data_IF_661541468423
#
_entry.id   IF_661541468423
#
_cell.length_a   1.000
_cell.length_b   1.000
_cell.length_c   1.000
_cell.angle_alpha   90.00
_cell.angle_beta   90.00
_cell.angle_gamma   90.00
#
_symmetry.space_group_name_H-M   'P 1'
#
loop_
_entity.id
_entity.type
_entity.pdbx_description
1 polymer ?
#
# COMPACT_ATOMS: atom_id res chain seq x y z
N UNK A 1 -5.92 15.32 -2.29
CA UNK A 1 -7.26 15.42 -1.79
C UNK A 1 -7.74 17.09 -1.55
N UNK A 2 -7.68 17.66 -2.81
CA UNK A 2 -8.65 18.78 -2.04
C UNK A 2 -9.45 18.52 -1.22
N UNK A 3 -10.10 19.62 -0.37
CA UNK A 3 -10.85 19.53 1.05
C UNK A 3 -12.78 18.67 0.14
N UNK A 4 -12.58 17.35 0.58
CA UNK A 4 -13.76 16.94 -0.06
C UNK A 4 -14.82 17.23 0.69
N UNK A 5 -15.75 17.85 -0.15
CA UNK A 5 -17.08 18.37 0.92
C UNK A 5 -17.65 17.02 0.62
N UNK A 6 -18.32 16.22 2.11
CA UNK A 6 -19.09 15.17 1.63
C UNK A 6 -20.72 15.62 1.38
N UNK A 7 -20.93 14.54 0.57
CA UNK A 7 -22.37 14.65 0.26
C UNK A 7 -23.30 13.74 0.70
N UNK A 8 -24.49 14.70 1.40
CA UNK A 8 -25.65 13.95 1.85
C UNK A 8 -26.14 12.89 1.96
N UNK A 9 -26.71 11.75 2.28
CA UNK A 9 -27.10 10.67 2.00
C UNK A 9 -28.65 10.34 2.44
N UNK A 10 -29.57 10.00 2.25
CA UNK A 10 -30.62 9.35 3.10
C UNK A 10 -30.23 8.55 4.00
N UNK A 11 -30.69 8.80 5.40
CA UNK A 11 -30.33 8.22 7.08
C UNK A 11 -31.15 6.94 6.89
N UNK A 12 -32.86 6.88 6.28
CA UNK A 12 -33.62 5.58 6.34
C UNK A 12 -33.01 4.67 4.90
N UNK A 13 -32.20 3.60 5.05
CA UNK A 13 -32.55 2.58 4.27
C UNK A 13 -32.57 0.98 4.86
N UNK A 14 -33.11 0.30 4.18
CA UNK A 14 -33.07 -1.29 4.52
C UNK A 14 -33.90 -1.27 6.45
N UNK A 15 -34.65 -0.21 6.54
CA UNK A 15 -35.66 -0.31 7.61
C UNK A 15 -35.14 0.56 8.93
N UNK A 16 -33.58 0.85 8.37
CA UNK A 16 -33.06 1.14 9.68
C UNK A 16 -32.57 2.87 9.11
N UNK A 17 -33.10 3.75 10.23
CA UNK A 17 -32.38 5.25 9.99
C UNK A 17 -31.09 5.41 11.05
N UNK A 18 -29.94 5.63 10.19
CA UNK A 18 -29.10 5.99 10.83
C UNK A 18 -28.83 7.06 11.85
N UNK A 19 -30.03 8.16 11.59
CA UNK A 19 -29.92 9.34 12.82
C UNK A 19 -30.71 9.15 13.60
N UNK A 20 -31.48 7.95 14.21
CA UNK A 20 -32.21 7.67 14.97
C UNK A 20 -32.31 8.20 16.52
N UNK A 21 -31.30 7.63 16.71
CA UNK A 21 -30.27 8.38 17.90
C UNK A 21 -29.42 10.02 18.10
N UNK A 22 -29.46 10.65 17.14
CA UNK A 22 -28.48 12.12 16.50
C UNK A 22 -28.80 12.74 17.72
N UNK A 23 -27.85 13.00 18.71
CA UNK A 23 -27.83 14.13 19.58
C UNK A 23 -25.98 14.81 19.29
N UNK A 24 -26.70 16.22 19.19
CA UNK A 24 -25.24 17.07 18.70
C UNK A 24 -24.63 17.60 20.17
N UNK A 25 -25.44 17.60 21.70
CA UNK A 25 -24.63 17.63 22.17
C UNK A 25 -24.08 17.17 23.32
N UNK A 26 -24.55 15.50 22.64
CA UNK A 26 -23.26 14.23 23.37
C UNK A 26 -22.38 13.93 22.98
N UNK A 27 -21.37 14.05 23.97
CA UNK A 27 -19.69 13.55 23.64
C UNK A 27 -19.92 11.93 22.63
N UNK A 28 -18.98 12.23 21.62
CA UNK A 28 -18.86 11.05 20.91
C UNK A 28 -18.38 10.02 21.70
N UNK A 29 -18.45 8.76 21.60
CA UNK A 29 -18.21 7.27 22.34
C UNK A 29 -17.46 6.95 20.89
N UNK A 30 -16.99 5.58 21.40
CA UNK A 30 -15.71 5.45 20.34
C UNK A 30 -16.47 4.03 19.42
N UNK A 31 -17.46 4.38 19.43
CA UNK A 31 -18.61 3.09 18.25
C UNK A 31 -19.92 4.48 18.03
N UNK A 32 -19.43 6.06 17.83
CA UNK A 32 -20.47 7.09 17.63
C UNK A 32 -19.56 7.40 16.12
N UNK A 33 -20.86 8.17 15.75
CA UNK A 33 -20.17 8.48 14.02
C UNK A 33 -20.39 10.34 14.14
N UNK A 34 -19.24 11.05 13.92
CA UNK A 34 -19.06 12.25 13.09
C UNK A 34 -20.05 12.26 11.68
N UNK A 35 -19.82 10.67 11.56
CA UNK A 35 -20.71 10.60 9.66
C UNK A 35 -20.72 9.39 9.69
N UNK A 36 -21.73 8.37 9.02
CA UNK A 36 -21.91 7.41 8.81
C UNK A 36 -22.29 7.14 7.09
N UNK A 37 -22.27 6.17 7.15
CA UNK A 37 -22.91 5.39 5.67
C UNK A 37 -23.85 4.23 5.52
N UNK A 38 -25.01 4.11 4.92
CA UNK A 38 -25.18 3.04 4.73
C UNK A 38 -24.42 1.84 3.62
N UNK A 39 -24.04 1.00 3.52
CA UNK A 39 -22.97 0.33 2.29
C UNK A 39 -23.82 -1.20 2.46
N UNK A 40 -23.98 -1.73 1.34
CA UNK A 40 -23.95 -3.71 1.01
C UNK A 40 -22.41 -3.75 0.55
N UNK A 41 -22.15 -4.84 1.56
CA UNK A 41 -21.00 -5.49 1.62
C UNK A 41 -21.15 -7.31 1.08
N UNK A 42 -20.73 -8.08 0.30
CA UNK A 42 -21.11 -9.38 0.01
C UNK A 42 -22.74 -9.41 -0.08
N UNK A 43 -23.43 -8.51 -0.76
CA UNK A 43 -24.84 -8.44 -0.49
C UNK A 43 -26.15 -9.01 0.70
N UNK A 44 -24.67 -8.27 2.09
CA UNK A 44 -25.81 -7.81 3.75
C UNK A 44 -25.13 -6.26 3.46
N UNK A 45 -26.47 -6.00 3.64
CA UNK A 45 -26.21 -4.85 4.51
C UNK A 45 -25.51 -4.66 6.00
N UNK A 46 -24.99 -3.21 5.75
CA UNK A 46 -23.85 -2.75 6.69
C UNK A 46 -24.09 -1.14 6.96
N UNK A 47 -23.84 -0.76 7.90
CA UNK A 47 -23.24 0.34 7.89
C UNK A 47 -21.96 0.68 8.19
N UNK A 48 -21.13 1.52 7.71
CA UNK A 48 -19.56 2.36 8.44
C UNK A 48 -20.12 3.70 9.21
N UNK A 49 -19.39 3.65 10.43
CA UNK A 49 -19.27 4.41 11.86
C UNK A 49 -17.63 5.02 11.38
N UNK A 50 -17.60 6.39 11.69
CA UNK A 50 -16.54 7.24 11.41
C UNK A 50 -15.75 8.13 12.59
N UNK A 51 -14.63 8.41 12.96
CA UNK A 51 -14.56 9.23 13.69
C UNK A 51 -14.02 10.60 12.84
N UNK A 52 -13.68 10.38 11.27
CA UNK A 52 -13.48 10.97 10.26
C UNK A 52 -14.65 11.95 9.48
N UNK A 53 -14.41 12.87 9.25
CA UNK A 53 -15.27 14.01 8.57
C UNK A 53 -15.67 13.06 6.96
N UNK A 54 -15.24 12.42 6.43
CA UNK A 54 -15.42 11.35 4.91
C UNK A 54 -15.74 10.03 6.07
N UNK A 55 -16.40 9.72 4.93
CA UNK A 55 -16.17 7.85 4.61
C UNK A 55 -15.71 7.76 2.96
N UNK A 56 -14.74 6.51 2.86
CA UNK A 56 -14.54 6.33 1.61
C UNK A 56 -14.60 5.39 1.03
N UNK A 57 -15.06 5.11 -0.09
CA UNK A 57 -15.74 3.73 -0.75
C UNK A 57 -14.58 2.54 -0.30
N UNK A 58 -15.33 1.25 -0.09
CA UNK A 58 -14.22 0.45 -0.01
C UNK A 58 -14.13 -0.37 -1.19
N UNK A 59 -13.07 -0.18 -1.60
CA UNK A 59 -12.42 -0.20 -3.31
C UNK A 59 -12.78 -1.61 -3.69
N UNK A 60 -13.38 -1.80 -4.93
CA UNK A 60 -13.55 -3.27 -5.11
C UNK A 60 -12.08 -3.96 -5.59
N UNK A 61 -10.94 -3.10 -5.69
CA UNK A 61 -9.72 -4.30 -5.81
C UNK A 61 -9.58 -4.86 -4.27
N UNK A 62 -9.79 -4.48 -3.32
CA UNK A 62 -10.42 -5.27 -2.16
C UNK A 62 -10.23 -6.71 -2.39
N UNK A 63 -11.42 -6.81 -3.35
CA UNK A 63 -11.40 -8.04 -3.60
C UNK A 63 -10.88 -8.69 -5.13
N UNK A 64 -10.10 -7.84 -6.00
CA UNK A 64 -9.13 -8.80 -6.87
C UNK A 64 -7.69 -8.91 -6.38
N UNK A 65 -7.58 -10.25 -6.63
CA UNK A 65 -6.51 -10.92 -6.62
C UNK A 65 -5.58 -10.47 -7.38
N UNK A 66 -5.31 -8.94 -7.70
CA UNK A 66 -4.10 -8.26 -8.73
C UNK A 66 -4.30 -6.88 -8.83
N UNK A 67 -2.67 -6.79 -8.42
CA UNK A 67 -2.30 -5.51 -8.65
C UNK A 67 -2.02 -5.05 -9.37
N UNK A 68 -2.38 -3.57 -10.06
CA UNK A 68 -2.07 -3.20 -11.61
C UNK A 68 -1.73 -1.59 -10.90
N UNK A 69 -0.08 -1.14 -11.11
CA UNK A 69 0.31 -0.22 -11.81
C UNK A 69 -1.20 1.25 -12.79
N UNK A 70 -1.00 2.12 -11.88
CA UNK A 70 -2.11 3.27 -12.63
C UNK A 70 -0.96 3.89 -13.95
N UNK A 71 -1.96 5.04 -14.52
CA UNK A 71 -1.29 6.08 -15.01
C UNK A 71 -0.27 6.72 -14.48
N UNK A 72 -0.81 7.10 -13.20
CA UNK A 72 -0.06 8.04 -12.37
C UNK A 72 1.75 7.78 -11.68
N UNK A 73 1.70 6.02 -12.25
CA UNK A 73 2.66 5.19 -11.66
C UNK A 73 2.70 4.59 -10.44
N UNK A 74 1.28 5.05 -9.47
CA UNK A 74 0.93 4.52 -8.28
C UNK A 74 -0.03 2.94 -8.64
N UNK A 75 -0.72 2.94 -7.62
CA UNK A 75 -1.32 1.44 -7.05
C UNK A 75 -2.68 1.65 -7.35
N UNK A 76 -3.29 3.08 -7.08
CA UNK A 76 -4.77 3.76 -6.88
C UNK A 76 -4.88 2.90 -5.68
N UNK A 77 -6.47 2.54 -5.55
CA UNK A 77 -7.25 2.10 -4.42
C UNK A 77 -6.22 1.06 -3.29
N UNK A 78 -5.60 0.53 -3.91
CA UNK A 78 -4.71 -1.02 -3.22
C UNK A 78 -3.34 0.07 -3.13
N UNK A 79 -3.00 1.12 -3.15
CA UNK A 79 -1.38 2.29 -2.33
C UNK A 79 -2.17 2.40 -0.90
N UNK A 80 -1.59 1.88 -0.07
CA UNK A 80 -1.48 2.23 1.61
C UNK A 80 -1.52 3.61 1.55
N UNK A 81 -0.24 4.61 1.25
CA UNK A 81 -0.22 5.89 1.22
C UNK A 81 -1.55 6.90 0.32
N UNK A 82 -2.62 6.39 -0.59
CA UNK A 82 -3.14 7.15 -1.06
C UNK A 82 -4.27 6.51 -0.52
N UNK A 83 -5.38 5.53 0.08
CA UNK A 83 -6.17 5.00 -0.03
C UNK A 83 -6.45 3.87 1.40
N UNK A 84 -6.98 4.20 2.47
CA UNK A 84 -7.19 3.17 3.41
C UNK A 84 -7.79 1.90 3.03
N UNK A 85 -6.57 0.90 3.53
CA UNK A 85 -6.72 -0.84 3.69
C UNK A 85 -7.58 -1.26 4.87
N UNK A 86 -7.89 -2.11 4.67
CA UNK A 86 -8.57 -2.82 5.77
C UNK A 86 -6.95 -3.47 7.06
N UNK A 87 -7.16 -2.89 7.88
CA UNK A 87 -6.89 -3.23 9.16
C UNK A 87 -6.04 -5.01 9.16
N UNK A 88 -4.63 -4.63 9.11
CA UNK A 88 -3.80 -5.41 9.36
C UNK A 88 -2.87 -5.14 10.84
N UNK A 89 -2.77 -6.51 11.77
CA UNK A 89 -1.80 -6.56 12.62
C UNK A 89 -0.45 -6.73 12.45
N UNK A 90 -0.08 -7.34 11.25
CA UNK A 90 1.12 -7.32 10.54
C UNK A 90 1.30 -6.05 10.07
N UNK A 91 1.00 -4.70 9.24
CA UNK A 91 0.90 -4.23 8.80
C UNK A 91 0.11 -2.80 9.31
N UNK A 92 -0.29 -2.53 10.92
CA UNK A 92 -1.18 -1.90 11.88
C UNK A 92 -0.49 -0.43 11.67
N UNK A 93 0.55 0.10 11.29
CA UNK A 93 0.97 0.75 10.71
C UNK A 93 0.70 2.19 9.25
N UNK A 94 0.01 1.08 8.69
CA UNK A 94 -0.23 1.73 7.54
C UNK A 94 -1.71 2.84 7.48
N UNK A 95 -2.47 2.49 8.94
CA UNK A 95 -3.61 3.67 9.47
C UNK A 95 -2.76 5.34 9.68
N UNK A 96 -1.22 4.98 10.12
CA UNK A 96 -0.60 6.33 10.35
C UNK A 96 0.23 6.96 9.76
N UNK A 97 -0.25 6.38 8.39
CA UNK A 97 0.26 7.35 7.20
C UNK A 97 0.08 8.15 6.75
N UNK A 98 0.89 9.45 6.65
CA UNK A 98 -0.25 11.04 6.56
C UNK A 98 -0.46 10.85 5.25
N UNK A 99 -1.69 11.76 5.14
CA UNK A 99 -2.12 12.23 3.94
C UNK A 99 -1.26 13.30 3.45
N UNK A 100 -1.50 13.44 2.22
CA UNK A 100 -1.13 15.08 1.57
C UNK A 100 -1.14 16.27 2.42
N UNK A 101 -0.07 17.09 2.95
CA UNK A 101 -0.55 18.28 3.59
C UNK A 101 -1.09 19.26 3.05
N UNK A 102 -1.95 20.19 3.31
CA UNK A 102 -3.08 21.47 2.71
C UNK A 102 -2.15 22.20 3.26
N UNK A 103 -1.54 22.97 4.72
CA UNK A 103 -0.76 23.80 4.99
C UNK A 103 0.39 24.42 4.20
N UNK A 104 0.73 24.94 4.48
CA UNK A 104 1.76 25.71 3.42
C UNK A 104 3.08 25.35 4.09
N UNK A 105 3.55 25.03 5.34
CA UNK A 105 4.27 24.36 6.73
C UNK A 105 4.48 23.08 6.31
N UNK A 106 3.44 22.30 5.98
CA UNK A 106 2.97 21.32 6.14
C UNK A 106 3.45 20.36 4.32
N UNK A 107 3.27 21.70 3.58
CA UNK A 107 4.10 21.37 1.89
C UNK A 107 5.68 21.81 1.60
N UNK A 108 5.84 22.61 2.38
CA UNK A 108 7.21 22.45 2.75
C UNK A 108 8.07 21.61 3.12
N UNK A 109 7.84 20.94 4.03
CA UNK A 109 8.20 19.46 4.74
C UNK A 109 8.19 18.57 3.82
N UNK A 110 6.71 18.32 3.63
CA UNK A 110 6.20 16.55 2.63
C UNK A 110 6.41 17.17 1.16
N UNK A 111 6.44 18.13 1.18
CA UNK A 111 5.46 18.15 -0.39
C UNK A 111 6.24 17.36 -1.52
N UNK A 112 7.76 17.24 -1.43
CA UNK A 112 7.85 16.38 -2.58
C UNK A 112 7.94 15.21 -2.26
N UNK A 113 7.23 14.32 -1.49
CA UNK A 113 7.04 13.26 -1.31
C UNK A 113 5.17 12.82 -1.75
N UNK A 114 4.67 13.88 -1.82
CA UNK A 114 3.46 13.82 -3.14
C UNK A 114 3.33 14.63 -4.35
N UNK A 115 4.44 14.73 -4.95
CA UNK A 115 4.91 15.61 -5.93
C UNK A 115 4.86 13.93 -7.17
N UNK A 116 4.30 14.84 -8.30
CA UNK A 116 4.07 14.33 -9.35
C UNK A 116 4.77 14.71 -10.45
N UNK A 117 6.14 14.16 -10.64
CA UNK A 117 6.99 14.20 -11.90
C UNK A 117 6.47 14.63 -13.23
N UNK A 118 7.01 15.75 -13.72
CA UNK A 118 6.37 16.11 -15.25
C UNK A 118 7.73 15.93 -15.61
N UNK A 119 7.43 16.24 -17.49
CA UNK A 119 7.81 15.97 -18.08
C UNK A 119 9.70 16.42 -18.48
N UNK A 120 9.41 18.16 -18.21
CA UNK A 120 10.25 18.77 -17.49
C UNK A 120 11.36 18.31 -16.65
N UNK A 121 11.02 17.80 -15.53
CA UNK A 121 11.67 17.08 -14.98
C UNK A 121 12.30 15.68 -15.34
N UNK A 122 12.19 15.31 -16.61
CA UNK A 122 13.55 14.69 -17.10
C UNK A 122 14.28 14.92 -18.23
N UNK A 123 15.60 14.85 -17.70
CA UNK A 123 16.57 15.28 -18.74
C UNK A 123 17.38 13.78 -19.80
N UNK A 124 17.02 14.30 -20.71
CA UNK A 124 17.79 13.38 -21.44
C UNK A 124 19.43 13.77 -22.11
N UNK A 125 20.40 13.10 -22.25
CA UNK A 125 21.37 13.44 -22.83
C UNK A 125 21.49 14.09 -23.77
N UNK A 126 22.08 15.17 -23.71
CA UNK A 126 22.33 16.36 -24.90
C UNK A 126 22.58 15.47 -26.35
N UNK A 127 23.43 14.42 -26.35
CA UNK A 127 24.33 14.34 -27.25
C UNK A 127 23.12 13.56 -28.06
N UNK A 128 23.34 13.72 -29.37
CA UNK A 128 22.79 13.16 -30.73
C UNK A 128 23.03 11.51 -30.97
N UNK A 129 23.43 10.39 -29.92
CA UNK A 129 23.42 9.16 -30.55
C UNK A 129 22.16 8.57 -30.40
N UNK A 130 22.07 7.89 -31.13
CA UNK A 130 20.64 7.45 -31.79
C UNK A 130 20.63 6.31 -30.24
N UNK A 131 21.44 5.27 -29.87
CA UNK A 131 21.49 4.30 -29.19
C UNK A 131 20.69 4.63 -27.96
N UNK A 132 20.88 5.90 -26.76
CA UNK A 132 20.62 6.43 -25.62
C UNK A 132 19.35 7.51 -26.08
N UNK A 133 18.74 7.25 -27.13
CA UNK A 133 16.90 8.11 -27.46
C UNK A 133 15.89 7.52 -26.75
N UNK A 134 15.63 8.51 -25.57
CA UNK A 134 14.57 8.26 -24.94
C UNK A 134 15.14 7.56 -23.61
N UNK A 135 15.78 7.56 -22.97
CA UNK A 135 16.85 7.52 -21.56
C UNK A 135 16.84 9.18 -21.37
N UNK A 136 16.77 9.04 -19.46
CA UNK A 136 16.96 10.10 -19.32
C UNK A 136 17.09 9.95 -17.34
N UNK A 137 17.19 10.80 -17.13
CA UNK A 137 17.99 10.96 -15.32
C UNK A 137 16.51 12.39 -15.09
N UNK A 138 16.14 11.81 -13.93
CA UNK A 138 15.40 13.09 -13.13
C UNK A 138 16.33 14.55 -12.49
N UNK A 139 15.91 15.75 -13.46
CA UNK A 139 16.44 16.78 -12.85
C UNK A 139 17.12 16.98 -11.16
N UNK A 140 18.85 17.03 -11.72
CA UNK A 140 19.01 17.06 -9.78
C UNK A 140 18.56 17.33 -9.16
N UNK A 141 17.64 18.74 -9.26
CA UNK A 141 17.22 19.72 -8.32
C UNK A 141 16.22 18.91 -7.57
N UNK A 142 15.48 18.15 -8.08
CA UNK A 142 14.04 17.20 -7.83
C UNK A 142 14.58 15.99 -6.94
N UNK A 143 15.80 15.60 -7.58
CA UNK A 143 16.72 14.46 -7.08
C UNK A 143 17.62 14.37 -5.82
N UNK A 144 18.01 16.15 -5.59
CA UNK A 144 18.18 16.40 -4.66
C UNK A 144 17.08 16.32 -3.32
N UNK A 145 16.11 16.87 -3.89
CA UNK A 145 14.74 17.04 -2.49
C UNK A 145 14.42 15.65 -2.11
N UNK A 146 14.30 15.21 -3.21
CA UNK A 146 14.39 13.43 -2.13
C UNK A 146 14.96 12.94 -1.25
N UNK A 147 16.60 13.18 -1.91
CA UNK A 147 17.55 12.68 -1.15
C UNK A 147 17.62 13.40 0.28
N UNK A 148 17.63 14.89 0.30
CA UNK A 148 17.71 15.43 1.63
C UNK A 148 16.89 14.76 2.88
N UNK A 149 15.32 14.92 1.77
CA UNK A 149 14.49 14.37 3.00
C UNK A 149 14.77 12.40 3.55
N UNK A 150 15.11 11.84 2.54
CA UNK A 150 15.36 10.52 2.70
C UNK A 150 16.49 10.40 4.01
N UNK A 151 17.79 11.19 4.06
CA UNK A 151 18.48 11.48 5.00
C UNK A 151 17.87 11.98 6.24
N UNK A 152 16.89 12.68 6.62
CA UNK A 152 16.66 13.19 7.65
C UNK A 152 15.89 11.64 8.20
N UNK A 153 14.87 11.58 7.11
CA UNK A 153 14.18 10.38 7.38
C UNK A 153 14.96 8.89 8.38
N UNK A 154 16.23 8.68 7.61
CA UNK A 154 17.00 7.37 8.12
C UNK A 154 17.39 8.06 9.73
N UNK A 155 18.12 8.98 9.44
CA UNK A 155 18.81 9.51 10.52
C UNK A 155 17.96 9.40 11.89
N UNK A 156 16.42 10.07 11.71
CA UNK A 156 15.25 9.66 13.04
C UNK A 156 15.30 8.31 13.17
N UNK A 157 15.16 7.57 12.48
CA UNK A 157 14.81 5.90 12.22
C UNK A 157 15.69 5.41 13.19
N UNK A 158 17.07 6.02 12.83
CA UNK A 158 18.40 5.37 13.49
C UNK A 158 18.31 5.67 15.13
N UNK A 159 18.10 6.79 15.40
CA UNK A 159 18.18 7.68 16.74
C UNK A 159 17.29 7.27 17.50
N UNK A 160 15.97 6.35 16.91
CA UNK A 160 15.00 5.57 17.65
C UNK A 160 15.67 4.62 17.54
N UNK A 161 15.79 3.41 16.58
CA UNK A 161 16.44 2.44 16.84
C UNK A 161 17.09 2.01 17.86
N UNK A 162 18.57 3.07 17.65
CA UNK A 162 19.28 3.13 18.46
C UNK A 162 18.82 2.42 20.22
N UNK A 163 17.92 3.42 20.55
CA UNK A 163 16.98 3.55 21.73
C UNK A 163 16.35 2.25 21.70
N UNK A 164 15.96 1.57 21.02
CA UNK A 164 14.73 0.57 21.34
C UNK A 164 15.58 -0.74 20.29
N UNK A 165 16.65 -1.39 20.01
CA UNK A 165 17.94 -1.97 19.51
C UNK A 165 16.55 -3.15 19.21
N UNK A 166 15.13 -4.03 19.76
CA UNK A 166 14.73 -4.86 19.65
C UNK A 166 13.60 -4.62 18.31
N UNK A 167 13.59 -3.16 18.03
CA UNK A 167 12.84 -3.17 17.15
C UNK A 167 13.20 -2.80 15.62
N UNK A 168 14.91 -2.90 15.60
CA UNK A 168 15.42 -2.62 14.45
C UNK A 168 14.99 -3.35 13.06
N UNK A 169 14.61 -4.63 13.39
CA UNK A 169 14.71 -5.74 12.32
C UNK A 169 13.22 -4.72 11.49
N UNK A 170 12.45 -4.49 12.16
CA UNK A 170 10.83 -3.59 11.89
C UNK A 170 11.31 -2.48 10.62
N UNK A 171 11.99 -1.59 10.94
CA UNK A 171 12.53 -0.61 9.97
C UNK A 171 13.36 -1.36 8.88
N UNK A 172 13.92 -1.95 9.07
CA UNK A 172 15.24 -2.54 7.96
C UNK A 172 15.08 -2.78 7.04
N UNK A 173 13.77 -3.45 6.41
CA UNK A 173 13.60 -3.47 5.01
C UNK A 173 12.91 -2.43 4.61
N UNK A 174 12.51 -1.61 4.82
CA UNK A 174 11.98 -0.40 4.34
C UNK A 174 12.97 0.63 4.14
N UNK A 175 14.15 0.97 4.98
CA UNK A 175 15.16 1.31 4.98
C UNK A 175 16.03 1.43 3.76
N UNK A 176 16.09 -0.53 4.08
CA UNK A 176 17.12 -0.92 2.27
C UNK A 176 16.45 -0.60 1.20
N UNK A 177 14.95 -0.59 1.65
CA UNK A 177 14.32 -0.56 -0.04
C UNK A 177 14.12 0.69 -0.53
N UNK A 178 14.05 1.58 0.71
CA UNK A 178 14.68 3.03 0.28
C UNK A 178 16.10 3.40 -0.16
N UNK A 179 16.71 3.04 0.49
CA UNK A 179 17.86 3.56 -0.20
C UNK A 179 18.59 3.01 -1.10
N UNK A 180 18.39 1.84 -1.84
CA UNK A 180 18.37 1.03 -3.32
C UNK A 180 17.27 1.83 -3.94
N UNK A 181 16.08 2.54 -4.00
CA UNK A 181 15.47 2.84 -4.69
C UNK A 181 15.45 4.05 -4.95
N UNK A 182 16.49 5.32 -4.07
CA UNK A 182 16.99 6.19 -4.53
C UNK A 182 18.17 6.31 -4.84
N UNK A 183 19.20 5.31 -4.65
CA UNK A 183 20.47 4.96 -5.14
C UNK A 183 20.35 4.69 -6.41
N UNK A 184 19.48 4.16 -6.67
CA UNK A 184 19.00 3.80 -8.48
C UNK A 184 18.80 4.93 -9.15
N UNK A 185 17.78 5.32 -8.47
CA UNK A 185 17.11 6.96 -9.50
C UNK A 185 18.17 8.38 -9.53
N UNK A 186 18.91 8.12 -8.84
CA UNK A 186 20.27 8.85 -8.93
C UNK A 186 21.24 8.22 -10.07
N UNK A 187 21.21 6.93 -9.82
CA UNK A 187 22.96 6.52 -11.03
C UNK A 187 22.12 5.89 -12.03
N UNK A 188 21.05 5.44 -12.60
CA UNK A 188 20.38 4.55 -13.30
C UNK A 188 19.56 5.44 -14.54
N UNK A 189 20.43 5.73 -15.96
CA UNK A 189 19.51 6.50 -16.67
C UNK A 189 17.95 5.19 -16.94
N UNK A 190 16.90 5.80 -17.25
CA UNK A 190 15.60 4.94 -18.08
C UNK A 190 15.09 5.87 -18.68
N UNK A 191 13.93 5.09 -19.22
CA UNK A 191 12.74 6.13 -19.83
C UNK A 191 11.84 6.87 -18.67
N UNK A 192 10.90 7.79 -18.97
CA UNK A 192 10.56 8.62 -18.61
C UNK A 192 9.36 7.97 -17.38
N UNK A 193 8.44 6.76 -18.25
CA UNK A 193 7.74 6.48 -16.90
C UNK A 193 8.25 5.15 -16.24
N UNK A 194 9.45 4.75 -16.13
CA UNK A 194 10.78 4.43 -15.20
C UNK A 194 10.46 4.97 -14.28
N UNK A 195 11.36 6.28 -14.87
CA UNK A 195 11.64 7.16 -13.68
C UNK A 195 10.33 7.50 -13.10
N UNK A 196 9.30 7.83 -13.74
CA UNK A 196 7.78 8.09 -12.57
C UNK A 196 8.05 7.44 -11.79
N UNK A 197 7.96 5.81 -12.25
CA UNK A 197 7.80 5.20 -11.43
C UNK A 197 8.73 4.64 -10.22
N UNK A 198 9.78 4.88 -10.44
CA UNK A 198 11.26 5.15 -8.99
C UNK A 198 10.83 6.46 -8.03
N UNK A 199 10.02 6.94 -8.47
CA UNK A 199 10.22 8.52 -7.92
C UNK A 199 8.73 8.26 -6.81
N UNK A 200 7.79 7.00 -7.17
CA UNK A 200 6.26 6.73 -6.36
C UNK A 200 6.98 5.87 -5.92
N UNK A 201 7.84 4.89 -6.45
CA UNK A 201 8.34 3.47 -5.42
C UNK A 201 8.95 4.20 -3.52
N UNK A 202 9.92 5.63 -4.24
CA UNK A 202 10.65 6.24 -3.27
C UNK A 202 9.96 6.86 -2.34
N UNK A 203 8.83 7.35 -2.85
CA UNK A 203 7.79 8.49 -2.14
C UNK A 203 6.89 7.41 -1.09
N UNK A 204 6.58 5.93 -1.81
CA UNK A 204 6.05 4.93 -0.94
C UNK A 204 6.46 4.87 0.15
N UNK A 205 7.64 4.44 -0.02
CA UNK A 205 8.57 3.39 0.73
C UNK A 205 8.89 4.90 1.90
N UNK A 206 9.06 5.76 1.45
CA UNK A 206 9.51 7.35 2.16
C UNK A 206 7.76 7.23 3.39
N UNK A 207 6.88 7.54 2.68
CA UNK A 207 5.71 7.63 3.49
C UNK A 207 5.54 6.41 4.85
N UNK A 208 5.75 5.02 3.90
CA UNK A 208 5.42 4.26 5.24
C UNK A 208 6.42 4.18 6.11
N UNK A 209 7.68 4.21 5.55
CA UNK A 209 8.76 4.74 6.64
C UNK A 209 8.41 5.44 8.15
N UNK A 210 8.29 6.47 7.34
CA UNK A 210 7.53 7.72 7.61
C UNK A 210 6.61 7.11 9.42
N UNK A 211 5.15 6.59 8.58
CA UNK A 211 4.04 5.92 9.14
C UNK A 211 4.74 5.23 10.07
N UNK A 212 5.28 4.47 9.87
CA UNK A 212 5.86 3.29 11.14
C UNK A 212 6.79 4.21 12.05
N UNK A 213 7.61 4.79 11.80
CA UNK A 213 8.13 5.85 12.87
C UNK A 213 7.32 6.13 13.82
N UNK A 214 6.10 7.19 13.16
CA UNK A 214 4.86 7.70 14.00
C UNK A 214 4.33 6.77 14.77
N UNK A 215 3.87 6.20 14.03
CA UNK A 215 2.77 4.73 15.13
C UNK A 215 4.14 4.58 15.92
N UNK A 216 5.11 3.83 15.74
CA UNK A 216 6.18 3.55 16.93
C UNK A 216 6.23 4.73 18.12
N UNK A 217 6.32 5.60 17.71
CA UNK A 217 6.75 7.05 18.65
C UNK A 217 5.58 7.60 19.37
N UNK A 218 4.45 7.92 18.61
CA UNK A 218 3.42 8.59 18.85
C UNK A 218 1.94 7.60 19.00
N UNK A 219 1.53 7.03 18.05
CA UNK A 219 0.00 6.35 18.09
C UNK A 219 0.15 5.29 18.73
N UNK A 220 1.57 4.08 18.80
CA UNK A 220 1.66 3.20 19.68
C UNK A 220 1.04 3.70 21.58
N UNK A 221 2.01 4.36 21.66
CA UNK A 221 1.92 5.16 22.98
C UNK A 221 0.92 5.91 23.47
N UNK A 222 0.08 6.46 22.59
CA UNK A 222 -1.41 6.63 23.09
C UNK A 222 -2.24 5.64 23.31
N UNK A 223 -2.61 4.99 22.35
CA UNK A 223 -3.17 3.89 21.98
C UNK A 223 -3.14 2.73 23.88
N UNK A 224 -1.50 2.98 24.32
CA UNK A 224 -1.48 1.94 25.20
C UNK A 224 -1.65 2.98 26.47
N UNK A 225 -1.32 3.99 26.88
CA UNK A 225 -1.48 5.10 27.57
C UNK A 225 -2.40 5.94 27.02
N UNK A 226 -3.76 5.97 26.90
CA UNK A 226 -4.77 7.02 26.95
C UNK A 226 -5.08 8.27 27.21
N UNK A 227 -4.47 9.21 27.14
CA UNK A 227 -4.68 10.51 27.75
C UNK A 227 -6.30 10.91 27.44
N UNK A 228 -6.59 11.50 28.44
CA UNK A 228 -8.33 12.03 28.84
C UNK A 228 -8.66 12.68 27.75
N UNK A 229 -8.01 13.43 26.66
CA UNK A 229 -8.48 14.56 25.78
C UNK A 229 -8.90 13.76 24.61
N UNK A 230 -10.25 13.63 24.63
CA UNK A 230 -10.53 13.47 22.60
C UNK A 230 -9.95 14.66 22.26
N UNK A 231 -9.62 14.72 20.85
CA UNK A 231 -9.44 15.81 19.83
C UNK A 231 -10.01 15.02 18.38
N UNK A 232 -9.80 16.02 17.16
CA UNK A 232 -9.66 15.94 16.02
C UNK A 232 -8.93 14.73 15.66
N UNK A 233 -9.08 13.99 14.93
CA UNK A 233 -8.85 12.70 14.02
C UNK A 233 -7.58 13.47 13.11
N UNK A 234 -6.40 13.58 13.40
CA UNK A 234 -5.11 13.32 12.46
C UNK A 234 -4.89 13.66 11.42
N UNK A 235 -4.48 14.30 10.62
CA UNK A 235 -4.47 13.87 8.98
C UNK A 235 -3.81 12.71 8.58
N UNK A 236 -4.31 11.37 8.34
CA UNK A 236 -3.70 10.40 8.15
C UNK A 236 -4.37 9.25 7.41
N UNK A 237 -3.96 8.69 6.46
CA UNK A 237 -4.66 7.41 6.00
C UNK A 237 -5.95 6.95 6.89
N UNK A 238 -5.99 6.11 7.62
CA UNK A 238 -6.57 5.30 8.42
C UNK A 238 -7.02 4.25 7.73
N UNK A 239 -7.77 3.08 8.91
CA UNK A 239 -8.16 2.22 8.34
C UNK A 239 -9.68 1.60 8.46
N UNK A 240 -10.05 1.02 7.19
CA UNK A 240 -11.30 0.14 7.48
C UNK A 240 -11.36 -0.77 8.09
N UNK A 241 -11.88 -1.22 9.36
CA UNK A 241 -11.92 -2.77 10.39
C UNK A 241 -13.71 -2.91 10.68
N UNK A 242 -14.06 -4.10 11.17
CA UNK A 242 -14.76 -4.93 11.67
C UNK A 242 -14.71 -5.06 12.45
N UNK A 243 -13.37 -4.63 13.55
CA UNK A 243 -13.59 -5.19 15.15
C UNK A 243 -13.32 -4.08 15.50
N UNK A 244 -14.44 -3.98 16.84
CA UNK A 244 -14.51 -2.91 17.73
C UNK A 244 -13.04 -2.58 18.60
N UNK A 245 -12.50 -3.52 18.57
CA UNK A 245 -11.13 -3.36 19.89
C UNK A 245 -10.44 -1.90 18.69
N UNK A 246 -10.19 -2.20 17.47
CA UNK A 246 -9.47 -1.78 16.74
C UNK A 246 -9.59 0.10 16.57
N UNK A 247 -11.48 0.06 16.41
CA UNK A 247 -11.79 1.18 15.96
C UNK A 247 -11.43 1.99 17.83
N UNK A 248 -11.81 1.61 18.85
CA UNK A 248 -11.44 2.14 20.40
C UNK A 248 -9.98 2.50 20.21
N UNK A 249 -9.17 1.64 19.82
CA UNK A 249 -7.46 1.92 19.91
C UNK A 249 -7.38 3.13 18.83
N UNK A 250 -7.96 2.96 17.78
CA UNK A 250 -7.42 4.26 16.70
C UNK A 250 -8.12 5.54 16.93
N UNK A 251 -9.57 5.66 18.17
CA UNK A 251 -10.04 6.67 18.36
C UNK A 251 -9.02 6.97 19.26
N UNK A 252 -8.78 6.96 20.61
CA UNK A 252 -7.62 6.85 21.76
C UNK A 252 -6.63 7.67 20.81
N UNK A 253 -6.04 6.83 19.64
CA UNK A 253 -4.89 7.22 18.73
C UNK A 253 -5.24 8.07 18.35
N UNK A 254 -6.51 9.06 17.70
CA UNK A 254 -6.62 9.94 17.11
C UNK A 254 -6.63 9.81 15.42
N UNK A 255 -6.36 8.77 15.29
CA UNK A 255 -6.47 7.88 13.71
C UNK A 255 -7.86 7.91 13.24
N UNK A 256 -7.67 8.14 11.78
CA UNK A 256 -8.80 8.42 11.13
C UNK A 256 -9.56 6.63 11.46
N UNK A 257 -10.52 6.22 11.46
CA UNK A 257 -10.93 4.61 10.96
C UNK A 257 -12.30 4.75 10.51
N UNK A 258 -13.03 3.26 10.03
CA UNK A 258 -13.69 3.17 9.81
C UNK A 258 -14.77 2.06 9.97
N UNK A 259 -15.60 1.64 11.21
CA UNK A 259 -15.96 1.00 11.33
C UNK A 259 -16.90 0.27 10.71
N UNK A 260 -16.72 -1.07 10.44
CA UNK A 260 -17.83 -1.77 9.14
C UNK A 260 -18.62 -2.52 10.74
N UNK A 261 -20.33 -2.11 9.71
CA UNK A 261 -20.84 -3.34 11.11
C UNK A 261 -21.84 -3.56 10.43
N UNK A 262 -22.57 -4.89 10.12
CA UNK A 262 -24.10 -5.20 9.89
C UNK A 262 -25.43 -4.38 10.72
N UNK A 263 -26.09 -4.37 9.56
CA UNK A 263 -27.14 -2.36 9.43
C UNK A 263 -28.27 -3.49 10.84
N UNK A 264 -28.31 -4.83 11.37
CA UNK A 264 -28.59 -5.42 12.46
C UNK A 264 -28.58 -5.19 13.74
N UNK A 265 -27.00 -4.72 13.91
CA UNK A 265 -26.28 -4.66 15.30
C UNK A 265 -26.63 -2.85 15.41
N UNK A 266 -27.22 -2.38 14.44
CA UNK A 266 -27.68 -0.76 14.89
C UNK A 266 -28.53 -0.44 15.87
N UNK A 267 -27.84 0.07 17.17
CA UNK A 267 -28.79 0.14 18.24
C UNK A 267 -28.57 1.56 19.30
N UNK A 268 -27.50 2.02 19.53
CA UNK A 268 -27.63 2.93 20.33
C UNK A 268 -26.62 4.28 19.77
N UNK A 269 -25.81 3.97 18.74
CA UNK A 269 -24.98 4.91 18.25
C UNK A 269 -25.42 6.22 17.70
N UNK A 270 -24.79 7.03 18.60
CA UNK A 270 -25.10 8.63 17.90
C UNK A 270 -24.40 8.80 16.59
N UNK A 271 -25.26 9.24 15.81
CA UNK A 271 -24.72 9.60 14.54
C UNK A 271 -24.83 10.85 14.12
N UNK A 272 -23.59 11.82 14.01
CA UNK A 272 -24.15 13.73 13.37
C UNK A 272 -24.89 13.75 11.94
N UNK A 273 -24.37 12.71 11.21
CA UNK A 273 -24.40 12.87 9.52
C UNK A 273 -24.44 11.74 8.68
N UNK A 274 -25.15 11.51 7.99
CA UNK A 274 -25.59 10.66 7.02
C UNK A 274 -24.71 10.66 5.60
N UNK A 275 -23.74 10.39 4.99
CA UNK A 275 -22.81 11.28 4.11
C UNK A 275 -22.96 9.66 2.57
N UNK A 276 -23.08 9.99 1.82
CA UNK A 276 -22.49 9.21 0.55
C UNK A 276 -20.54 8.86 0.58
N UNK A 277 -20.61 7.58 0.35
CA UNK A 277 -18.87 7.03 0.64
C UNK A 277 -18.32 7.96 -0.99
N UNK A 278 -17.14 8.34 -0.41
CA UNK A 278 -16.49 8.82 -1.63
C UNK A 278 -15.50 8.03 -2.41
N UNK A 279 -16.32 8.12 -3.25
CA UNK A 279 -16.01 7.09 -4.81
C UNK A 279 -14.51 7.40 -4.70
N UNK A 280 -13.98 6.10 -5.44
CA UNK A 280 -12.49 5.87 -5.21
C UNK A 280 -11.76 6.75 -6.40
N UNK A 281 -12.57 7.18 -8.23
CA UNK A 281 -12.19 7.80 -9.00
C UNK A 281 -12.32 9.14 -9.17
N UNK A 282 -12.62 10.04 -7.83
CA UNK A 282 -12.21 11.04 -7.28
C UNK A 282 -10.92 11.92 -6.73
N UNK A 283 -10.80 10.12 -6.31
CA UNK A 283 -9.29 10.68 -5.58
C UNK A 283 -8.30 10.16 -5.62
N UNK A 284 -8.12 8.65 -6.26
CA UNK A 284 -6.79 8.48 -7.10
C UNK A 284 -7.26 7.62 -8.48
N UNK A 285 -5.80 7.58 -9.05
CA UNK A 285 -6.04 7.08 -10.24
C UNK A 285 -7.00 5.85 -10.21
N UNK A 286 -7.79 5.42 -11.33
CA UNK A 286 -7.89 3.75 -11.26
C UNK A 286 -7.60 3.43 -12.90
N UNK A 287 -7.27 3.86 -13.75
CA UNK A 287 -7.18 3.68 -15.04
C UNK A 287 -5.33 2.80 -15.12
N UNK A 288 -5.16 1.48 -15.55
CA UNK A 288 -3.76 0.93 -15.49
C UNK A 288 -3.31 1.71 -16.72
N UNK A 289 -1.81 1.53 -16.14
CA UNK A 289 -0.34 1.91 -17.21
C UNK A 289 -0.64 1.19 -18.27
N UNK A 290 -0.34 1.63 -19.14
CA UNK A 290 -0.14 1.03 -20.38
C UNK A 290 1.46 0.47 -20.27
N UNK A 291 1.85 -1.08 -21.07
CA UNK A 291 2.94 -1.85 -20.36
C UNK A 291 3.57 -2.25 -19.65
N UNK A 292 2.57 -2.13 -18.58
CA UNK A 292 2.82 -2.46 -16.92
C UNK A 292 1.99 -3.62 -16.60
N UNK A 293 2.48 -5.00 -16.71
CA UNK A 293 1.63 -6.51 -16.51
C UNK A 293 0.93 -6.02 -15.37
N UNK A 294 -0.48 -6.88 -14.58
CA UNK A 294 -0.70 -6.54 -13.60
C UNK A 294 0.22 -8.10 -12.55
N UNK A 295 0.09 -7.70 -11.14
CA UNK A 295 1.42 -8.93 -10.34
C UNK A 295 -0.27 -9.43 -9.74
N UNK A 296 -0.18 -10.92 -9.47
CA UNK A 296 -0.76 -11.78 -9.06
C UNK A 296 -0.64 -11.32 -7.36
N UNK A 297 -1.87 -11.40 -6.30
CA UNK A 297 -1.93 -11.17 -5.27
C UNK A 297 -2.59 -12.32 -4.50
N UNK A 298 -2.19 -12.73 -2.93
CA UNK A 298 -3.41 -13.66 -2.42
C UNK A 298 -4.31 -12.53 -2.18
N UNK A 299 -5.20 -13.55 -1.69
CA UNK A 299 -6.91 -12.76 -1.20
C UNK A 299 -6.61 -12.18 -0.10
N UNK A 300 -6.08 -12.69 1.19
CA UNK A 300 -6.41 -11.44 2.55
C UNK A 300 -5.54 -10.05 2.15
N UNK A 301 -5.62 -9.03 3.04
CA UNK A 301 -5.01 -7.69 3.02
C UNK A 301 -3.50 -7.78 2.90
N UNK A 302 -2.98 -8.93 3.98
CA UNK A 302 -1.95 -8.48 4.42
C UNK A 302 -0.86 -9.53 3.46
N UNK A 303 -1.32 -10.32 2.29
CA UNK A 303 -1.08 -11.01 0.94
C UNK A 303 -0.78 -9.63 0.12
N UNK A 304 -1.35 -8.67 -0.09
CA UNK A 304 -1.62 -7.96 -1.17
C UNK A 304 -0.83 -6.41 -0.89
N UNK A 305 -0.33 -6.24 0.64
CA UNK A 305 0.48 -5.77 0.90
C UNK A 305 2.17 -6.19 0.76
N UNK A 306 1.92 -7.49 0.93
CA UNK A 306 3.59 -8.02 0.77
C UNK A 306 3.69 -8.30 -0.52
N UNK A 307 2.31 -8.61 -1.42
CA UNK A 307 3.00 -8.33 -3.18
C UNK A 307 3.42 -6.90 -3.49
N UNK A 308 2.56 -5.88 -2.72
CA UNK A 308 3.04 -4.68 -3.17
C UNK A 308 4.33 -4.49 -2.93
N UNK A 309 5.06 -4.94 -1.62
CA UNK A 309 6.60 -4.75 -1.40
C UNK A 309 7.09 -5.43 -2.38
N UNK A 310 6.71 -6.86 -2.34
CA UNK A 310 7.76 -7.84 -3.56
C UNK A 310 7.42 -7.05 -4.56
N UNK A 311 6.37 -6.96 -5.22
CA UNK A 311 6.57 -5.87 -6.65
C UNK A 311 7.44 -4.56 -7.02
N UNK A 312 7.44 -3.88 -6.11
CA UNK A 312 8.63 -2.83 -5.62
C UNK A 312 10.02 -3.55 -5.75
N UNK A 313 9.93 -4.05 -4.97
CA UNK A 313 11.40 -5.26 -5.18
C UNK A 313 11.93 -5.68 -6.09
N UNK A 314 11.30 -6.45 -6.78
CA UNK A 314 11.11 -7.59 -7.83
C UNK A 314 10.72 -6.65 -9.21
N UNK A 315 10.64 -5.80 -9.70
CA UNK A 315 10.52 -5.18 -10.78
C UNK A 315 11.37 -4.77 -11.87
N UNK A 316 11.67 -5.76 -12.62
CA UNK A 316 13.03 -5.86 -13.27
C UNK A 316 13.18 -4.24 -14.46
N UNK A 317 14.06 -3.70 -13.95
CA UNK A 317 14.50 -2.69 -14.88
C UNK A 317 14.62 -2.75 -16.38
N UNK A 318 15.18 -3.90 -16.47
CA UNK A 318 15.49 -4.38 -18.11
C UNK A 318 14.85 -5.60 -18.58
N UNK A 319 14.25 -5.92 -19.41
CA UNK A 319 14.21 -7.26 -19.70
C UNK A 319 15.02 -8.53 -19.51
N UNK A 320 15.38 -9.34 -19.16
CA UNK A 320 16.20 -10.43 -18.97
C UNK A 320 17.10 -10.69 -20.17
N UNK A 321 17.78 -10.53 -20.49
CA UNK A 321 18.08 -11.08 -22.14
C UNK A 321 18.60 -12.12 -21.88
N UNK A 322 18.82 -12.84 -20.87
CA UNK A 322 18.77 -14.83 -20.56
C UNK A 322 17.17 -15.24 -20.45
N UNK A 323 16.61 -14.56 -20.59
CA UNK A 323 15.49 -15.18 -20.42
C UNK A 323 14.18 -14.53 -21.81
N UNK A 324 14.70 -15.21 -22.87
CA UNK A 324 14.48 -15.75 -24.48
C UNK A 324 12.47 -15.94 -23.80
N UNK A 325 12.27 -15.54 -24.44
CA UNK A 325 11.01 -15.34 -24.73
C UNK A 325 10.68 -16.96 -25.67
N UNK A 326 9.96 -18.12 -24.94
CA UNK A 326 9.84 -19.02 -25.78
C UNK A 326 8.83 -18.60 -26.85
N UNK A 327 9.62 -17.52 -28.03
CA UNK A 327 8.64 -17.48 -28.96
C UNK A 327 8.34 -18.82 -29.52
N UNK A 328 7.32 -19.54 -29.96
CA UNK A 328 6.52 -20.19 -30.56
C UNK A 328 7.62 -20.81 -31.91
N UNK A 329 8.38 -21.59 -32.05
CA UNK A 329 8.90 -21.80 -32.91
C UNK A 329 8.17 -22.06 -34.09
N UNK A 330 7.55 -21.58 -35.33
CA UNK A 330 6.75 -22.19 -36.54
C UNK A 330 6.47 -23.56 -36.87
N UNK A 331 5.66 -24.26 -36.51
CA UNK A 331 5.55 -26.06 -36.54
C UNK A 331 6.27 -25.99 -38.16
N UNK A 332 7.67 -26.32 -38.08
CA UNK A 332 7.33 -26.83 -39.77
C UNK A 332 7.13 -28.35 -40.00
N UNK A 333 6.61 -28.15 -40.93
CA UNK A 333 5.79 -29.66 -41.49
C UNK A 333 6.80 -30.49 -41.77
N UNK A 334 6.45 -31.92 -41.60
CA UNK A 334 7.05 -33.25 -42.10
C UNK A 334 7.77 -33.47 -43.36
N UNK A 335 8.96 -33.89 -43.23
CA UNK A 335 9.16 -34.96 -43.61
C UNK A 335 10.32 -36.02 -43.71
N UNK A 336 9.86 -37.16 -42.73
CA UNK A 336 10.42 -38.73 -43.37
C UNK A 336 11.51 -39.17 -43.03
N UNK A 337 12.03 -40.54 -43.21
CA UNK A 337 13.31 -41.51 -42.12
C UNK A 337 13.85 -42.31 -42.80
N UNK A 338 15.14 -42.04 -42.30
CA UNK A 338 16.00 -43.37 -42.39
C UNK A 338 16.47 -43.35 -40.96
N UNK A 339 16.21 -45.30 -40.63
CA UNK A 339 16.55 -46.09 -39.73
C UNK A 339 18.30 -46.23 -39.78
N UNK A 340 18.68 -47.21 -39.20
CA UNK A 340 19.69 -47.07 -37.97
C UNK A 340 21.32 -48.05 -38.87
N UNK A 341 22.20 -47.81 -38.04
CA UNK A 341 23.34 -48.90 -38.12
C UNK A 341 24.21 -48.71 -36.38
N UNK A 342 23.77 -49.70 -35.90
CA UNK A 342 24.38 -50.43 -34.24
C UNK A 342 26.07 -50.51 -34.58
N UNK A 343 26.68 -49.62 -33.63
CA UNK A 343 27.19 -50.26 -32.23
C UNK A 343 28.83 -50.92 -32.62
N UNK A 344 29.15 -51.42 -31.47
CA UNK A 344 28.71 -51.39 -30.06
C UNK A 344 29.96 -50.91 -28.95
N UNK A 345 30.32 -50.17 -27.44
CA UNK A 345 30.77 -51.03 -26.64
C UNK A 345 30.59 -50.22 -25.34
N UNK A 346 30.78 -51.53 -24.56
CA UNK A 346 30.34 -51.34 -22.83
C UNK A 346 31.31 -50.66 -21.94
N UNK A 347 30.88 -50.04 -21.02
CA UNK A 347 31.25 -50.17 -19.24
C UNK A 347 30.48 -49.73 -18.51
N UNK A 348 29.22 -50.81 -17.84
CA UNK A 348 29.33 -50.71 -16.60
C UNK A 348 29.23 -49.37 -15.14
N UNK A 349 27.69 -49.74 -14.65
CA UNK A 349 27.52 -49.86 -13.47
C UNK A 349 27.07 -48.92 -12.54
N UNK A 350 26.22 -49.22 -12.30
CA UNK A 350 25.36 -49.86 -11.19
C UNK A 350 23.69 -49.16 -10.46
N UNK A 351 22.61 -49.68 -10.00
CA UNK A 351 21.60 -49.72 -9.82
C UNK A 351 21.56 -49.65 -8.40
N UNK A 352 20.55 -48.60 -7.71
CA UNK A 352 19.83 -48.80 -6.84
C UNK A 352 19.75 -48.79 -5.44
N UNK A 353 19.02 -48.68 -4.05
CA UNK A 353 17.63 -47.87 -4.34
C UNK A 353 16.93 -46.62 -3.18
N UNK A 354 15.81 -46.36 -3.18
CA UNK A 354 15.44 -45.03 -2.73
C UNK A 354 15.43 -45.41 -1.19
N UNK A 355 15.72 -44.25 -0.19
CA UNK A 355 15.18 -44.32 1.54
C UNK A 355 13.98 -43.23 1.51
N UNK A 356 13.12 -43.39 2.02
CA UNK A 356 12.18 -42.73 2.54
C UNK A 356 13.00 -42.04 4.39
N UNK A 357 11.95 -40.92 4.47
CA UNK A 357 12.23 -40.78 5.56
C UNK A 357 11.02 -39.29 6.12
N UNK A 358 9.71 -39.97 6.44
CA UNK A 358 8.78 -39.22 6.99
C UNK A 358 9.47 -37.96 8.10
N UNK A 359 9.62 -36.40 8.05
CA UNK A 359 9.84 -35.47 9.33
C UNK A 359 8.57 -34.71 9.23
N UNK A 360 8.22 -34.69 10.62
CA UNK A 360 6.76 -34.22 11.10
C UNK A 360 7.04 -32.59 11.17
N UNK A 361 6.66 -31.42 10.13
CA UNK A 361 6.79 -30.26 10.89
C UNK A 361 5.44 -30.04 11.49
N UNK A 362 5.81 -29.84 12.91
CA UNK A 362 5.20 -29.34 14.00
C UNK A 362 5.54 -27.67 13.56
N UNK A 363 4.21 -26.91 13.33
CA UNK A 363 3.65 -25.24 13.43
C UNK A 363 3.87 -24.81 14.67
N UNK A 364 5.24 -24.00 14.97
CA UNK A 364 5.21 -23.09 16.29
C UNK A 364 4.02 -22.04 16.50
N UNK A 365 3.40 -21.96 17.31
CA UNK A 365 2.54 -20.99 17.57
C UNK A 365 2.84 -19.51 17.73
N UNK A 366 2.29 -18.38 17.20
CA UNK A 366 2.41 -17.21 17.05
C UNK A 366 3.08 -16.84 18.99
N UNK A 367 4.05 -16.33 19.50
CA UNK A 367 4.37 -15.77 20.40
C UNK A 367 4.25 -14.53 20.20
N UNK A 368 3.15 -13.72 21.03
CA UNK A 368 2.89 -12.38 20.79
C UNK A 368 4.41 -11.14 21.32
N UNK A 369 3.89 -10.62 19.94
CA UNK A 369 5.10 -9.18 20.13
C UNK A 369 4.76 -8.29 21.01
N UNK A 370 5.22 -8.01 22.46
CA UNK A 370 5.37 -6.91 22.97
C UNK A 370 5.90 -5.25 22.33
#
# INVERSE_FOLDING_TARGET
>A
MDRFIPIDAPSLQNGVDLLKNKNLDAKLGNFDGRVAAHVIIDNTPCYITSNAAYIPEIAPSARDSKLFVRKDMRYGPDDPTLWPQQYSPTFCHLGAIRRRPTTEIGLLALGIMFWNPQREDFISPESGMTITRGLGKLRHRQCSRLADAVKILLEECRNYTETIPAVARVFSMLEQSLKLGLERLQSVPSTYQRMVLEVTIVQRTYLELKGLLEYMTIYKPRMENPASESGYPEDCVGVFTSDPMVAQLFNVARLPYWLIRPLSSFTRENILRVIEPLEVFLAVEVEAAEGFPSFPTGASTDEKIRSLHLCTLNTPWYKNPLKQSAASAPAGANDSPHQPVAGPSRISEQRHPPQSSRSKYRSPSPERYA
#
